data_IF_867263328607
#
_entry.id   IF_867263328607
#
_cell.length_a   1.000
_cell.length_b   1.000
_cell.length_c   1.000
_cell.angle_alpha   90.00
_cell.angle_beta   90.00
_cell.angle_gamma   90.00
#
_symmetry.space_group_name_H-M   'P 1'
#
loop_
_entity.id
_entity.type
_entity.pdbx_description
1 polymer ?
#
# COMPACT_ATOMS: atom_id res chain seq x y z
N UNK A 1 20.49 -16.19 1.22
CA UNK A 1 19.42 -15.75 0.58
C UNK A 1 19.44 -14.44 1.29
N UNK A 2 19.12 -14.50 2.86
CA UNK A 2 19.09 -13.50 3.76
C UNK A 2 19.84 -11.93 3.20
N UNK A 3 20.96 -12.44 2.77
CA UNK A 3 22.13 -11.09 2.58
C UNK A 3 21.71 -10.02 1.61
N UNK A 4 21.02 -10.92 0.67
CA UNK A 4 20.46 -9.34 -0.29
C UNK A 4 19.79 -8.37 0.11
N UNK A 5 18.51 -8.79 0.89
CA UNK A 5 17.59 -7.67 1.41
C UNK A 5 18.48 -6.91 2.69
N UNK A 6 19.44 -7.52 3.80
CA UNK A 6 20.13 -6.79 4.03
C UNK A 6 21.35 -5.42 3.09
N UNK A 7 20.85 -5.44 2.35
CA UNK A 7 21.91 -4.48 2.01
C UNK A 7 21.66 -3.78 0.77
N UNK A 8 19.98 -3.87 0.35
CA UNK A 8 19.45 -2.80 0.27
C UNK A 8 19.41 -1.38 1.30
N UNK A 9 19.16 -0.15 0.74
CA UNK A 9 18.84 1.05 1.48
C UNK A 9 17.93 1.11 2.34
N UNK A 10 18.31 1.41 3.53
CA UNK A 10 17.15 1.52 4.71
C UNK A 10 15.54 1.86 4.55
N UNK A 11 15.56 3.08 3.54
CA UNK A 11 14.02 3.57 3.07
C UNK A 11 13.56 2.65 2.52
N UNK A 12 14.19 1.94 1.31
CA UNK A 12 13.74 0.51 0.62
C UNK A 12 13.20 -0.72 1.32
N UNK A 13 13.49 -0.93 1.98
CA UNK A 13 13.83 -2.35 2.94
C UNK A 13 12.54 -1.83 4.06
N UNK A 14 12.15 -0.41 4.42
CA UNK A 14 11.46 -0.11 5.15
C UNK A 14 10.19 -0.14 4.15
N UNK A 15 10.46 0.79 3.02
CA UNK A 15 8.62 0.36 1.98
C UNK A 15 8.60 -1.11 1.77
N UNK A 16 9.79 -1.92 1.77
CA UNK A 16 8.94 -3.61 1.18
C UNK A 16 8.49 -3.92 2.36
N UNK A 17 9.33 -3.80 3.69
CA UNK A 17 8.15 -4.40 5.29
C UNK A 17 7.12 -4.25 4.93
N UNK A 18 7.13 -3.21 4.77
CA UNK A 18 5.61 -1.73 5.51
C UNK A 18 4.70 -2.36 4.37
N UNK A 19 4.91 -2.29 3.12
CA UNK A 19 4.11 -2.21 1.83
C UNK A 19 3.31 -3.90 1.73
N UNK A 20 4.31 -4.76 1.82
CA UNK A 20 4.05 -5.90 2.24
C UNK A 20 2.74 -6.86 3.60
N UNK A 21 3.29 -6.24 4.47
CA UNK A 21 2.83 -6.01 6.03
C UNK A 21 1.47 -5.71 5.80
N UNK A 22 1.51 -4.38 4.99
CA UNK A 22 -0.32 -3.67 5.23
C UNK A 22 -0.58 -4.32 3.50
N UNK A 23 -0.03 -5.24 2.94
CA UNK A 23 -0.98 -6.00 1.91
C UNK A 23 -1.19 -6.44 1.95
N UNK A 24 -1.08 -7.47 3.18
CA UNK A 24 -1.18 -9.57 3.86
C UNK A 24 -2.45 -8.75 5.12
N UNK A 25 -2.45 -7.67 5.79
CA UNK A 25 -3.57 -6.77 6.48
C UNK A 25 -4.65 -6.46 6.01
N UNK A 26 -4.92 -6.02 4.72
CA UNK A 26 -5.95 -5.77 4.02
C UNK A 26 -6.17 -6.54 2.60
N UNK A 27 -5.67 -7.87 2.95
CA UNK A 27 -6.23 -8.51 1.28
C UNK A 27 -6.30 -7.95 0.51
N UNK A 28 -4.51 -7.27 -0.24
CA UNK A 28 -4.18 -6.62 -1.35
C UNK A 28 -3.05 -7.61 -2.33
N UNK A 29 -3.13 -7.67 -3.15
CA UNK A 29 -1.88 -7.98 -3.98
C UNK A 29 -0.15 -7.27 -3.03
N UNK A 30 0.33 -7.91 -2.74
CA UNK A 30 1.75 -6.82 -2.87
C UNK A 30 2.35 -6.01 -3.00
N UNK A 31 2.65 -6.86 -4.62
CA UNK A 31 3.16 -5.69 -5.29
C UNK A 31 2.57 -4.70 -5.92
N UNK A 32 0.87 -4.38 -5.41
CA UNK A 32 0.24 -3.57 -6.29
C UNK A 32 0.50 -2.07 -4.99
N UNK A 33 0.75 -2.62 -3.48
CA UNK A 33 1.08 -1.55 -2.39
C UNK A 33 2.45 -0.87 -2.51
N UNK A 34 3.35 -1.80 -3.19
CA UNK A 34 4.93 -1.53 -3.74
C UNK A 34 4.51 -0.55 -4.45
N UNK A 35 4.29 -0.74 -5.81
CA UNK A 35 4.20 0.11 -6.67
C UNK A 35 3.14 1.55 -6.54
N UNK A 36 2.21 1.31 -5.86
CA UNK A 36 1.78 2.75 -5.40
C UNK A 36 2.84 3.51 -4.44
N UNK A 37 3.55 2.97 -3.49
CA UNK A 37 4.46 3.48 -2.77
C UNK A 37 5.72 3.51 -3.52
N UNK A 38 6.04 3.49 -4.84
CA UNK A 38 7.00 3.34 -5.76
C UNK A 38 6.86 5.13 -5.97
N UNK A 39 5.63 5.14 -6.96
CA UNK A 39 4.88 5.56 -7.29
C UNK A 39 4.73 7.30 -6.76
N UNK A 40 4.55 7.24 -5.36
CA UNK A 40 4.33 7.96 -5.07
C UNK A 40 5.17 9.01 -4.23
N UNK A 41 6.44 7.87 -4.40
CA UNK A 41 8.06 8.46 -3.83
C UNK A 41 8.08 9.24 -3.05
N UNK A 42 6.91 9.83 -1.89
CA UNK A 42 7.35 10.19 -0.76
C UNK A 42 8.15 9.69 0.61
N UNK A 43 8.47 10.86 1.57
CA UNK A 43 9.05 10.37 2.95
C UNK A 43 8.38 10.74 3.76
N UNK A 44 9.00 10.15 5.32
CA UNK A 44 8.20 10.43 6.33
C UNK A 44 8.61 11.57 6.32
N UNK A 45 7.95 12.61 7.31
CA UNK A 45 7.36 13.68 7.63
C UNK A 45 7.58 14.81 6.61
N UNK A 46 7.65 14.38 5.04
CA UNK A 46 7.57 15.22 3.90
C UNK A 46 6.00 15.71 3.54
N UNK A 47 5.69 17.34 3.50
CA UNK A 47 5.13 17.71 2.91
C UNK A 47 5.47 18.05 1.43
N UNK A 48 4.60 18.20 0.36
CA UNK A 48 4.36 18.34 -0.91
C UNK A 48 3.49 19.08 -0.81
N UNK A 49 3.40 20.29 -1.64
CA UNK A 49 2.68 21.60 -1.89
C UNK A 49 1.83 21.47 -3.22
N UNK A 50 1.16 21.30 -4.08
CA UNK A 50 0.34 21.20 -4.78
C UNK A 50 -0.48 22.52 -4.96
N UNK A 51 -0.30 23.06 -6.82
CA UNK A 51 -1.04 24.07 -6.97
C UNK A 51 -2.81 24.45 -6.96
N UNK A 52 -3.26 23.88 -6.52
CA UNK A 52 -4.66 23.54 -5.85
C UNK A 52 -4.85 24.43 -4.20
N UNK A 53 -3.36 24.41 -3.68
CA UNK A 53 -3.51 24.44 -2.26
C UNK A 53 -3.02 23.23 -1.68
N UNK A 54 -3.14 22.12 -1.92
CA UNK A 54 -3.81 20.86 -0.90
C UNK A 54 -2.10 21.02 -0.75
N UNK A 55 -1.86 19.68 0.45
CA UNK A 55 -0.18 18.94 0.37
C UNK A 55 -0.71 17.75 -0.11
N UNK A 56 0.41 17.01 -0.41
CA UNK A 56 0.54 15.20 0.00
C UNK A 56 1.59 14.93 0.95
N UNK A 57 1.63 14.43 1.91
CA UNK A 57 1.58 13.80 3.13
C UNK A 57 2.47 12.40 3.28
N UNK A 58 3.90 12.57 3.87
CA UNK A 58 4.49 11.52 4.25
C UNK A 58 4.59 10.28 3.18
N UNK A 59 5.20 9.31 2.78
CA UNK A 59 5.65 8.06 2.85
C UNK A 59 4.60 7.64 1.44
N UNK A 60 3.50 7.88 2.18
CA UNK A 60 2.60 7.23 0.50
C UNK A 60 1.55 8.16 -0.32
N UNK A 61 1.91 9.51 -0.19
CA UNK A 61 1.40 11.25 -0.46
C UNK A 61 0.06 11.62 -0.23
N UNK A 62 -0.35 11.02 1.15
CA UNK A 62 -1.95 11.23 1.61
C UNK A 62 -2.08 12.43 1.27
N UNK A 63 -2.59 12.91 0.48
CA UNK A 63 -3.67 14.39 0.29
C UNK A 63 -4.17 14.82 1.78
N UNK A 64 -4.23 16.53 1.67
CA UNK A 64 -4.72 16.82 2.73
C UNK A 64 -6.31 16.88 2.84
N UNK A 65 -6.65 16.87 1.39
CA UNK A 65 -8.56 17.06 1.15
C UNK A 65 -8.77 15.33 1.86
N UNK A 66 -8.15 14.27 1.69
CA UNK A 66 -8.65 13.37 2.30
C UNK A 66 -8.43 12.47 3.80
N UNK A 67 -7.71 14.11 4.37
CA UNK A 67 -7.50 13.92 5.67
C UNK A 67 -8.94 14.67 6.62
N UNK A 68 -9.69 14.75 5.62
CA UNK A 68 -10.84 15.24 6.36
C UNK A 68 -12.26 14.33 6.47
N UNK A 69 -11.79 13.44 5.70
CA UNK A 69 -12.53 11.96 6.28
C UNK A 69 -11.89 10.70 7.19
N UNK A 70 -10.50 11.19 7.22
CA UNK A 70 -9.84 10.49 8.55
C UNK A 70 -9.57 11.14 9.80
N UNK A 71 -10.29 12.20 9.46
CA UNK A 71 -10.33 13.18 10.76
C UNK A 71 -11.81 12.56 11.75
N UNK A 72 -12.39 11.64 10.69
CA UNK A 72 -13.32 11.01 11.23
C UNK A 72 -13.23 9.84 12.56
N UNK A 73 -12.32 9.09 12.01
CA UNK A 73 -11.13 8.14 12.97
C UNK A 73 -10.25 8.87 13.65
N UNK A 74 -10.02 10.11 14.21
CA UNK A 74 -9.16 10.31 14.80
C UNK A 74 -7.63 10.46 14.25
N UNK A 75 -7.93 10.50 13.11
CA UNK A 75 -6.07 9.89 12.21
C UNK A 75 -6.12 11.76 11.84
N UNK A 76 -4.73 12.19 12.04
CA UNK A 76 -4.26 13.49 11.72
C UNK A 76 -3.13 13.36 10.77
N UNK A 77 -2.73 14.53 10.15
CA UNK A 77 -1.62 14.75 9.59
C UNK A 77 -0.10 14.24 10.07
N UNK A 78 0.21 14.65 11.17
CA UNK A 78 1.02 14.25 11.92
C UNK A 78 1.23 12.38 11.88
N UNK A 79 0.32 11.55 12.43
CA UNK A 79 -0.42 10.41 11.93
C UNK A 79 0.20 9.55 10.46
N UNK A 80 -0.10 10.50 9.39
CA UNK A 80 0.14 10.62 8.31
C UNK A 80 1.70 10.80 7.67
N UNK A 81 2.26 11.62 8.27
CA UNK A 81 3.33 11.82 8.15
C UNK A 81 4.87 11.28 8.89
N UNK A 82 4.22 10.13 9.80
CA UNK A 82 4.68 9.77 11.22
C UNK A 82 5.82 8.98 10.12
N UNK A 83 7.01 8.25 10.68
CA UNK A 83 8.00 6.77 10.19
C UNK A 83 7.56 5.81 10.54
N UNK A 84 7.88 4.58 10.05
CA UNK A 84 7.27 3.40 9.96
C UNK A 84 6.33 3.13 8.81
N UNK A 85 5.69 1.61 9.63
CA UNK A 85 4.22 1.69 8.50
C UNK A 85 3.05 1.84 8.86
N UNK A 86 2.90 3.09 9.57
CA UNK A 86 1.55 3.08 9.45
C UNK A 86 1.08 3.52 8.13
N UNK A 87 1.70 5.07 8.02
CA UNK A 87 1.44 5.61 6.46
C UNK A 87 1.04 4.50 5.26
N UNK A 88 1.94 3.16 5.43
CA UNK A 88 1.53 2.05 3.95
C UNK A 88 -0.21 1.08 4.76
N UNK A 89 -0.29 1.43 5.83
CA UNK A 89 -1.37 0.43 6.32
C UNK A 89 -2.49 1.72 5.79
N UNK A 90 -2.31 2.28 6.15
CA UNK A 90 -3.42 3.76 5.63
C UNK A 90 -4.03 3.98 4.70
N UNK A 91 -2.87 3.38 3.85
CA UNK A 91 -3.09 3.55 2.42
C UNK A 91 -3.26 2.29 1.92
N UNK A 92 -2.80 1.24 2.45
CA UNK A 92 -3.76 -0.08 1.53
C UNK A 92 -5.01 -0.11 2.36
N UNK A 93 -5.34 0.24 3.04
CA UNK A 93 -7.03 0.26 3.92
C UNK A 93 -7.46 1.10 2.82
N UNK A 94 -6.89 2.25 2.13
CA UNK A 94 -8.11 3.46 0.67
C UNK A 94 -7.69 2.35 0.01
N UNK A 95 -6.79 1.80 -0.36
CA UNK A 95 -6.74 0.74 -1.79
C UNK A 95 -7.77 -0.12 -1.81
N UNK A 96 -7.97 -0.65 -0.52
CA UNK A 96 -8.84 -1.56 -0.21
C UNK A 96 -10.38 -1.42 -0.84
N UNK A 97 -10.92 -0.59 0.15
CA UNK A 97 -11.73 0.75 0.23
C UNK A 97 -12.00 1.02 -1.76
N UNK A 98 -11.35 1.20 -2.32
CA UNK A 98 -11.42 1.32 -3.81
C UNK A 98 -11.70 0.50 -4.62
N UNK A 99 -10.77 -1.19 -4.32
CA UNK A 99 -11.20 -2.22 -5.00
C UNK A 99 -12.59 -2.59 -4.69
N UNK A 100 -13.23 -2.37 -3.44
CA UNK A 100 -14.42 -3.42 -3.04
C UNK A 100 -16.00 -1.92 -3.79
N UNK A 101 -15.33 -0.74 -3.54
CA UNK A 101 -16.77 0.12 -3.68
C UNK A 101 -16.53 0.88 -5.22
N UNK A 102 -15.58 0.80 -5.41
CA UNK A 102 -15.32 1.77 -6.97
C UNK A 102 -15.77 1.01 -7.86
N UNK A 103 -15.83 1.67 -9.50
CA UNK A 103 -16.52 0.83 -10.28
C UNK A 103 -15.35 0.41 -11.32
N UNK A 104 -15.42 -0.08 -11.84
CA UNK A 104 -14.16 -0.37 -13.34
C UNK A 104 -13.55 -2.44 -12.77
N UNK A 105 -12.22 -1.96 -13.68
CA UNK A 105 -11.38 -3.13 -13.63
C UNK A 105 -10.86 -3.34 -12.29
N UNK A 106 -9.70 -4.10 -11.67
CA UNK A 106 -8.69 -3.86 -10.70
C UNK A 106 -8.18 -2.78 -10.80
N UNK A 107 -7.34 -2.59 -12.03
CA UNK A 107 -6.36 -1.91 -12.23
C UNK A 107 -6.78 0.24 -12.08
N UNK A 108 -8.23 0.25 -13.12
CA UNK A 108 -8.97 1.15 -13.02
C UNK A 108 -9.20 1.37 -11.26
N UNK A 109 -9.57 0.74 -10.16
CA UNK A 109 -10.22 0.93 -9.03
C UNK A 109 -8.70 1.04 -8.28
N UNK A 110 -8.02 0.35 -8.41
CA UNK A 110 -6.60 0.66 -7.35
C UNK A 110 -6.12 1.89 -7.58
N UNK A 111 -5.75 2.69 -9.04
CA UNK A 111 -5.71 3.51 -9.62
C UNK A 111 -6.02 5.19 -9.34
N UNK A 112 -7.52 4.68 -8.68
CA UNK A 112 -7.99 5.49 -7.92
C UNK A 112 -7.43 6.09 -6.74
N UNK A 113 -6.71 5.26 -6.12
CA UNK A 113 -5.56 5.76 -5.22
C UNK A 113 -5.29 7.84 -5.78
N UNK A 114 -4.45 7.72 -6.93
CA UNK A 114 -3.88 8.47 -7.57
C UNK A 114 -5.19 9.80 -7.72
N UNK A 115 -5.88 9.34 -8.34
CA UNK A 115 -7.69 10.41 -9.14
C UNK A 115 -8.57 8.88 -9.94
N UNK A 116 -9.58 9.88 -9.51
CA UNK A 116 -10.86 9.21 -9.88
C UNK A 116 -11.26 10.05 -11.26
N UNK A 117 -10.46 11.16 -11.74
CA UNK A 117 -10.87 11.80 -13.00
C UNK A 117 -10.53 10.62 -13.95
N UNK A 118 -10.69 10.40 -15.11
CA UNK A 118 -10.57 9.54 -15.99
C UNK A 118 -8.84 9.41 -16.75
N UNK A 119 -8.94 11.13 -17.39
CA UNK A 119 -7.45 11.04 -17.60
C UNK A 119 -6.69 10.86 -16.73
N UNK A 120 -6.70 11.25 -15.56
CA UNK A 120 -5.06 11.27 -15.18
C UNK A 120 -5.48 9.74 -14.27
N UNK A 121 -6.66 9.09 -14.07
CA UNK A 121 -6.29 7.58 -13.57
C UNK A 121 -5.77 6.64 -14.91
N UNK A 122 -6.51 6.73 -16.30
CA UNK A 122 -5.38 6.37 -17.22
C UNK A 122 -4.08 6.38 -17.25
N UNK A 123 -3.73 7.53 -17.02
CA UNK A 123 -2.16 7.95 -17.23
C UNK A 123 -1.62 7.13 -16.32
N UNK A 124 -2.31 7.46 -14.67
CA UNK A 124 -1.40 6.63 -13.56
C UNK A 124 -1.20 5.44 -13.81
N UNK A 125 -2.60 4.86 -14.76
CA UNK A 125 -2.71 3.10 -14.48
C UNK A 125 -2.04 2.70 -15.38
N UNK A 126 -1.52 2.90 -16.39
CA UNK A 126 -0.52 2.44 -17.24
C UNK A 126 1.10 2.23 -16.48
N UNK A 127 0.85 3.42 -16.31
CA UNK A 127 2.78 3.52 -15.39
C UNK A 127 2.73 2.27 -13.71
N UNK A 128 2.06 2.35 -13.42
CA UNK A 128 1.23 1.07 -12.04
C UNK A 128 1.49 -0.24 -12.89
N UNK A 129 1.19 -0.33 -14.05
CA UNK A 129 0.97 -2.02 -14.01
C UNK A 129 2.31 -2.25 -14.28
N UNK A 130 3.36 -1.48 -15.12
CA UNK A 130 4.58 -1.54 -15.43
C UNK A 130 5.53 -1.60 -14.31
N UNK A 131 5.38 -0.45 -13.30
CA UNK A 131 5.83 -0.63 -11.75
C UNK A 131 5.42 -1.89 -10.92
N UNK A 132 4.16 -2.13 -10.91
CA UNK A 132 3.34 -3.62 -10.21
C UNK A 132 4.01 -4.79 -10.45
N UNK A 133 4.41 -4.91 -11.95
CA UNK A 133 4.59 -5.99 -12.40
C UNK A 133 6.13 -6.57 -12.29
N UNK A 134 7.04 -5.35 -12.20
CA UNK A 134 8.38 -5.46 -12.25
C UNK A 134 8.59 -5.88 -10.36
N UNK A 135 7.99 -5.29 -9.98
CA UNK A 135 7.58 -5.58 -8.39
C UNK A 135 7.38 -7.44 -8.10
N UNK A 136 6.44 -7.77 -9.14
CA UNK A 136 5.74 -9.26 -9.01
C UNK A 136 6.59 -10.14 -9.35
N UNK A 137 7.50 -9.38 -10.04
CA UNK A 137 8.92 -10.33 -10.63
C UNK A 137 10.24 -10.78 -9.49
N UNK A 138 10.62 -9.43 -8.82
CA UNK A 138 11.15 -9.06 -7.26
C UNK A 138 10.69 -9.86 -6.45
N UNK A 139 9.70 -10.09 -6.55
CA UNK A 139 9.06 -10.78 -4.73
C UNK A 139 9.43 -12.20 -5.64
N UNK A 140 8.29 -12.59 -6.70
CA UNK A 140 9.20 -14.22 -6.97
C UNK A 140 10.23 -14.53 -6.81
N UNK A 141 10.85 -14.17 -7.26
CA UNK A 141 12.49 -14.49 -7.38
C UNK A 141 13.05 -14.72 -5.94
N UNK A 142 12.78 -13.35 -4.87
CA UNK A 142 13.41 -13.42 -3.51
C UNK A 142 12.38 -14.14 -2.88
N UNK A 143 11.28 -14.58 -2.94
CA UNK A 143 10.37 -15.07 -1.73
C UNK A 143 9.32 -16.49 -2.34
N UNK A 144 9.76 -16.50 -3.52
CA UNK A 144 9.42 -17.62 -3.92
C UNK A 144 7.16 -17.39 -4.21
N UNK A 145 6.86 -16.16 -4.12
CA UNK A 145 5.67 -15.74 -3.91
C UNK A 145 4.64 -16.38 -5.32
N UNK A 146 3.70 -16.75 -4.51
CA UNK A 146 2.52 -17.72 -5.71
C UNK A 146 1.80 -16.53 -6.19
N UNK A 147 2.09 -16.89 -7.63
CA UNK A 147 1.67 -15.71 -8.80
C UNK A 147 -0.17 -16.01 -8.76
N UNK A 148 -1.14 -15.23 -8.02
CA UNK A 148 -2.72 -15.15 -8.18
C UNK A 148 -2.93 -15.90 -9.66
N UNK A 149 -2.49 -15.11 -10.74
CA UNK A 149 -2.94 -15.95 -11.80
C UNK A 149 -3.09 -17.34 -12.14
N UNK A 150 -1.81 -17.98 -11.57
CA UNK A 150 -2.04 -19.36 -11.82
C UNK A 150 -2.73 -20.34 -10.64
N UNK A 151 -3.06 -19.61 -9.68
CA UNK A 151 -4.56 -20.17 -8.69
C UNK A 151 -5.95 -20.23 -9.38
N UNK A 152 -6.05 -21.31 -10.05
CA UNK A 152 -7.55 -21.72 -10.09
C UNK A 152 -8.24 -22.65 -8.21
N UNK A 153 -9.24 -21.43 -7.67
CA UNK A 153 -9.66 -21.78 -6.38
C UNK A 153 -9.66 -23.59 -6.32
N UNK A 154 -8.86 -24.24 -5.56
CA UNK A 154 -8.89 -25.37 -4.85
C UNK A 154 -10.30 -25.21 -3.54
N UNK A 155 -11.21 -25.78 -3.02
CA UNK A 155 -11.75 -25.57 -2.12
C UNK A 155 -11.17 -25.44 -0.91
N UNK A 156 -11.34 -24.74 0.55
CA UNK A 156 -10.83 -24.43 1.68
C UNK A 156 -10.79 -25.77 2.60
N UNK A 157 -10.20 -26.24 2.94
CA UNK A 157 -9.45 -27.49 3.90
C UNK A 157 -8.45 -26.44 4.69
N UNK A 158 -9.40 -26.09 6.32
CA UNK A 158 -8.54 -25.20 6.98
C UNK A 158 -7.27 -25.94 7.63
N UNK A 159 -6.01 -25.04 7.46
CA UNK A 159 -4.83 -25.10 8.77
C UNK A 159 -4.43 -23.58 8.80
N UNK A 160 -5.09 -23.25 9.82
CA UNK A 160 -4.23 -22.08 10.58
C UNK A 160 -3.14 -22.64 11.23
N UNK A 161 -1.82 -22.21 10.59
CA UNK A 161 -0.74 -21.63 11.53
C UNK A 161 0.63 -21.92 10.70
N UNK A 162 0.99 -20.90 10.33
CA UNK A 162 2.27 -20.45 9.97
C UNK A 162 2.20 -18.71 9.66
N UNK A 163 1.84 -17.80 11.03
CA UNK A 163 2.62 -16.32 10.78
C UNK A 163 3.75 -16.17 10.82
N UNK A 164 4.65 -16.12 9.91
CA UNK A 164 5.89 -15.78 10.25
C UNK A 164 5.57 -14.20 10.62
N UNK A 165 6.52 -14.34 11.97
CA UNK A 165 6.11 -12.91 12.33
C UNK A 165 7.43 -12.02 12.34
N UNK A 166 7.32 -11.44 11.76
CA UNK A 166 8.65 -10.38 11.06
C UNK A 166 8.13 -9.15 12.19
N UNK A 167 9.57 -8.73 13.26
CA UNK A 167 9.64 -7.59 13.66
C UNK A 167 8.87 -7.12 14.88
N UNK A 168 9.00 -7.13 15.38
CA UNK A 168 8.70 -6.61 17.26
C UNK A 168 9.31 -5.14 16.48
N UNK A 169 8.42 -4.21 16.01
CA UNK A 169 8.28 -2.35 16.60
C UNK A 169 7.57 -2.25 17.63
N UNK A 170 7.18 -2.03 18.12
CA UNK A 170 6.44 -1.10 19.64
C UNK A 170 5.46 -0.11 18.82
N UNK A 171 5.10 -0.51 17.79
CA UNK A 171 3.60 0.30 16.95
C UNK A 171 2.83 -0.44 16.83
N UNK A 172 1.56 -0.27 18.09
CA UNK A 172 0.44 -0.78 17.88
C UNK A 172 -0.28 0.44 17.06
N UNK A 173 -0.54 -0.70 15.96
CA UNK A 173 -1.84 0.44 14.77
C UNK A 173 -3.17 0.51 15.44
N UNK A 174 -3.84 1.43 15.54
CA UNK A 174 -5.05 2.02 15.87
C UNK A 174 -6.23 1.10 14.93
N UNK A 175 -6.88 -0.06 15.69
CA UNK A 175 -7.79 -0.48 15.27
C UNK A 175 -8.86 0.31 14.01
N UNK A 176 -9.19 0.19 13.04
CA UNK A 176 -9.75 0.92 12.49
C UNK A 176 -11.20 -0.06 12.41
N UNK A 177 -12.28 -0.03 12.87
CA UNK A 177 -13.14 -0.74 12.70
C UNK A 177 -14.14 -0.25 12.03
N UNK A 178 -14.52 -1.13 10.84
CA UNK A 178 -15.73 -0.74 10.13
C UNK A 178 -16.72 -1.06 10.79
N UNK A 179 -17.52 0.29 10.98
CA UNK A 179 -18.89 0.30 11.71
C UNK A 179 -20.14 -0.81 10.48
N UNK A 180 -20.45 -1.56 10.79
CA UNK A 180 -21.31 -2.48 9.83
C UNK A 180 -22.74 -1.79 9.35
#
# INVERSE_FOLDING_TARGET
MLSFFADLPEQLQERIVCSVTAAIQYDIPANIVLAIAEKEGGKAGQWVKNTNGTYDIGSMQINTDYLKDLSAYGITANDVAAEGCYPYSLAAWRIRGHIEKDKGDLWTKVSNYHSKTPKYNKIYRADLIVVATKWADWLDQNYGTINPTKYKKKPETSNQNKIVRLADNNYKPREISFGR
#
